data_IF_474613981197
#
_entry.id   IF_474613981197
#
_cell.length_a   1.000
_cell.length_b   1.000
_cell.length_c   1.000
_cell.angle_alpha   90.00
_cell.angle_beta   90.00
_cell.angle_gamma   90.00
#
_symmetry.space_group_name_H-M   'P 1'
#
loop_
_entity.id
_entity.type
_entity.pdbx_description
1 polymer ?
#
# COMPACT_ATOMS: atom_id res chain seq x y z
N UNK A 1 1.59 10.48 22.08
CA UNK A 1 1.35 10.28 20.38
C UNK A 1 1.46 8.55 19.91
N UNK A 2 2.13 7.69 20.91
CA UNK A 2 2.16 6.06 20.28
C UNK A 2 0.98 5.44 20.05
N UNK A 3 -0.05 5.73 20.91
CA UNK A 3 -1.25 5.05 20.60
C UNK A 3 -2.05 5.55 20.03
N UNK A 4 -2.70 7.19 19.74
CA UNK A 4 -3.08 7.76 18.58
C UNK A 4 -2.23 7.61 17.15
N UNK A 5 -0.91 7.69 16.96
CA UNK A 5 -0.47 6.93 15.66
C UNK A 5 -0.87 5.84 15.77
N UNK A 6 -0.58 4.62 16.20
CA UNK A 6 -1.06 3.31 15.71
C UNK A 6 -2.51 3.25 15.86
N UNK A 7 -3.35 3.81 15.97
CA UNK A 7 -5.10 4.16 15.67
C UNK A 7 -4.92 4.54 14.34
N UNK A 8 -4.32 5.73 14.13
CA UNK A 8 -4.25 6.10 12.85
C UNK A 8 -3.71 5.67 11.67
N UNK A 9 -2.57 4.77 12.27
CA UNK A 9 -1.41 3.56 11.01
C UNK A 9 -2.03 2.60 10.89
N UNK A 10 -3.36 2.49 11.48
CA UNK A 10 -3.96 1.43 10.79
C UNK A 10 -4.76 1.25 9.14
N UNK A 11 -4.90 2.86 8.80
CA UNK A 11 -4.99 3.05 7.55
C UNK A 11 -3.79 3.56 6.74
N UNK A 12 -2.81 2.90 6.24
CA UNK A 12 -1.66 3.49 5.45
C UNK A 12 -1.54 4.74 5.02
N UNK A 13 -2.56 5.49 4.48
CA UNK A 13 -2.72 6.65 3.46
C UNK A 13 -3.67 7.74 4.61
N UNK A 14 -4.06 7.34 5.90
CA UNK A 14 -4.68 8.32 7.15
C UNK A 14 -3.95 8.65 7.80
N UNK A 15 -2.71 8.05 8.57
CA UNK A 15 -1.81 7.93 9.36
C UNK A 15 -0.78 9.29 9.08
N UNK A 16 -0.09 9.26 7.89
CA UNK A 16 0.68 10.24 6.86
C UNK A 16 -0.14 11.93 6.77
N UNK A 17 -1.16 11.64 6.53
CA UNK A 17 -2.05 12.60 6.61
C UNK A 17 -2.56 13.53 7.25
N UNK A 18 -2.84 12.36 8.80
CA UNK A 18 -2.99 13.32 10.11
C UNK A 18 -1.91 13.89 10.96
N UNK A 19 -1.19 13.17 10.37
CA UNK A 19 0.42 13.44 11.18
C UNK A 19 1.18 14.94 10.35
N UNK A 20 0.37 15.14 9.19
CA UNK A 20 1.36 16.39 8.65
C UNK A 20 0.53 17.64 9.40
N UNK A 21 -0.68 17.45 9.59
CA UNK A 21 -1.31 18.75 10.23
C UNK A 21 -0.79 19.35 11.62
N UNK A 22 0.06 18.61 12.79
CA UNK A 22 0.74 19.20 13.37
C UNK A 22 1.72 19.72 13.38
N UNK A 23 2.66 18.93 12.31
CA UNK A 23 3.63 19.31 11.72
C UNK A 23 3.68 20.58 11.13
N UNK A 24 3.13 20.81 10.26
CA UNK A 24 2.59 22.04 9.60
C UNK A 24 2.14 23.29 10.34
N UNK A 25 1.68 23.16 11.43
CA UNK A 25 1.09 24.15 12.34
C UNK A 25 2.53 24.46 13.35
N UNK A 26 3.46 23.46 13.87
CA UNK A 26 4.37 23.80 14.41
C UNK A 26 5.66 24.68 13.44
N UNK A 27 5.80 24.22 12.16
CA UNK A 27 6.44 25.21 11.52
C UNK A 27 6.08 25.81 11.10
N UNK A 28 4.81 26.54 11.23
CA UNK A 28 4.21 27.81 10.75
C UNK A 28 4.39 28.70 12.24
N UNK A 29 4.36 28.36 13.24
CA UNK A 29 4.73 28.83 14.64
C UNK A 29 6.40 29.31 15.12
N UNK A 30 7.30 28.82 14.04
CA UNK A 30 8.82 29.13 14.26
C UNK A 30 8.63 30.54 13.33
N UNK A 31 8.48 30.28 11.98
CA UNK A 31 8.67 30.98 10.96
C UNK A 31 7.64 30.35 9.14
N UNK A 32 6.99 31.26 8.92
CA UNK A 32 6.41 31.29 7.81
C UNK A 32 7.39 30.84 6.73
N UNK A 33 8.36 31.39 6.53
CA UNK A 33 9.70 30.89 5.34
C UNK A 33 9.99 29.03 5.67
N UNK A 34 9.62 28.95 6.46
CA UNK A 34 10.00 27.59 6.92
C UNK A 34 8.56 26.48 7.11
N UNK A 35 7.64 26.67 7.02
CA UNK A 35 6.27 26.69 6.73
C UNK A 35 6.43 26.28 5.18
N UNK A 36 6.47 26.51 4.61
CA UNK A 36 6.62 26.86 3.38
C UNK A 36 7.43 25.84 2.84
N UNK A 37 8.63 25.79 3.26
CA UNK A 37 9.76 24.49 3.23
C UNK A 37 8.94 23.45 3.51
N UNK A 38 8.27 23.09 4.50
CA UNK A 38 7.56 21.67 5.24
C UNK A 38 6.67 21.43 4.16
N UNK A 39 5.57 22.22 4.17
CA UNK A 39 4.70 22.00 2.53
C UNK A 39 5.34 21.77 1.41
N UNK A 40 6.10 22.13 0.66
CA UNK A 40 6.87 22.13 -0.17
C UNK A 40 7.59 20.57 -0.43
N UNK A 41 7.97 19.98 0.58
CA UNK A 41 8.63 18.84 1.23
C UNK A 41 7.42 17.98 1.13
N UNK A 42 6.54 17.90 1.86
CA UNK A 42 5.76 17.21 2.13
C UNK A 42 4.98 16.61 0.92
N UNK A 43 4.62 17.88 -0.02
CA UNK A 43 3.92 17.42 -1.52
C UNK A 43 5.02 16.87 -2.42
N UNK A 44 6.42 16.88 -2.15
CA UNK A 44 7.12 16.24 -3.28
C UNK A 44 7.43 15.04 -2.61
N UNK A 45 7.40 14.39 -1.70
CA UNK A 45 7.52 13.29 -0.64
C UNK A 45 6.11 12.56 -0.88
N UNK A 46 4.94 13.29 -0.95
CA UNK A 46 3.67 12.02 -1.40
C UNK A 46 3.68 12.29 -2.75
N UNK A 47 4.11 12.79 -3.46
CA UNK A 47 3.85 12.87 -5.08
C UNK A 47 4.57 11.57 -5.18
N UNK A 48 5.71 11.75 -4.63
CA UNK A 48 6.94 10.00 -4.89
C UNK A 48 6.07 8.82 -4.10
N UNK A 49 5.81 9.20 -3.30
CA UNK A 49 4.95 7.76 -2.97
C UNK A 49 4.18 7.30 -3.72
N UNK A 50 3.11 8.35 -4.30
CA UNK A 50 1.58 8.21 -4.58
C UNK A 50 2.52 7.63 -6.28
N UNK A 51 3.29 8.43 -6.87
CA UNK A 51 3.83 7.58 -8.17
C UNK A 51 5.10 6.23 -8.19
N UNK A 52 5.37 5.79 -7.20
CA UNK A 52 6.86 4.96 -7.40
C UNK A 52 6.63 4.20 -6.23
N UNK A 53 6.19 4.59 -4.94
CA UNK A 53 6.00 3.17 -3.56
C UNK A 53 5.07 2.81 -3.63
N UNK A 54 3.62 3.51 -3.82
CA UNK A 54 2.71 3.08 -3.95
C UNK A 54 2.39 1.80 -5.64
N UNK A 55 3.23 2.00 -6.60
CA UNK A 55 2.95 0.76 -7.73
C UNK A 55 3.75 -0.27 -7.21
N UNK A 56 4.96 -0.07 -6.85
CA UNK A 56 6.05 -0.72 -6.23
C UNK A 56 5.38 -1.79 -5.30
N UNK A 57 4.72 -1.16 -4.23
CA UNK A 57 3.72 -1.79 -3.02
C UNK A 57 2.74 -2.54 -3.56
N UNK A 58 2.03 -1.84 -4.72
CA UNK A 58 0.67 -2.66 -5.21
C UNK A 58 1.41 -3.87 -6.20
N UNK A 59 2.58 -3.95 -6.88
CA UNK A 59 2.76 -5.10 -7.74
C UNK A 59 3.31 -6.05 -6.60
N UNK A 60 3.73 -5.90 -5.62
CA UNK A 60 3.74 -7.01 -4.47
C UNK A 60 2.35 -7.51 -4.10
N UNK A 61 1.11 -6.78 -4.45
CA UNK A 61 0.08 -7.09 -3.69
C UNK A 61 -0.76 -7.37 -4.56
N UNK A 62 -0.58 -7.40 -6.49
CA UNK A 62 -1.72 -7.06 -7.53
C UNK A 62 -2.48 -9.03 -7.60
N UNK A 63 -1.92 -10.08 -6.67
CA UNK A 63 -2.65 -11.24 -6.83
C UNK A 63 -4.39 -11.22 -6.58
N UNK A 64 -4.52 -9.75 -5.65
CA UNK A 64 -5.83 -9.61 -5.22
C UNK A 64 -6.73 -9.29 -6.33
N UNK A 65 -7.64 -9.86 -6.48
CA UNK A 65 -9.07 -9.69 -7.52
C UNK A 65 -9.88 -8.62 -6.91
N UNK A 66 -9.93 -7.52 -7.75
CA UNK A 66 -10.48 -6.18 -7.45
C UNK A 66 -12.00 -6.59 -7.34
N UNK A 67 -12.80 -7.44 -7.30
CA UNK A 67 -14.46 -8.18 -7.10
C UNK A 67 -14.49 -8.76 -5.64
N UNK A 68 -13.16 -8.95 -4.98
CA UNK A 68 -13.37 -9.39 -3.86
C UNK A 68 -13.31 -8.10 -2.86
N UNK A 69 -12.03 -7.21 -3.20
CA UNK A 69 -12.32 -5.85 -2.26
C UNK A 69 -13.21 -5.27 -2.29
N UNK A 70 -14.07 -5.11 -3.77
CA UNK A 70 -15.14 -4.06 -3.95
C UNK A 70 -16.49 -4.91 -3.31
N UNK A 71 -16.75 -6.19 -3.54
CA UNK A 71 -17.37 -6.87 -2.41
C UNK A 71 -17.43 -6.69 -1.06
N UNK A 72 -16.17 -6.85 -0.56
CA UNK A 72 -15.90 -6.85 0.94
C UNK A 72 -16.49 -5.26 1.56
N UNK A 73 -16.03 -4.51 0.48
CA UNK A 73 -16.07 -2.89 0.97
C UNK A 73 -18.14 -2.50 1.18
N UNK A 74 -18.14 -3.37 -0.15
CA UNK A 74 -19.49 -3.28 -0.46
C UNK A 74 -20.69 -4.14 1.31
N UNK A 75 -20.12 -5.59 0.84
CA UNK A 75 -20.36 -6.34 2.69
C UNK A 75 -20.21 -5.56 4.22
N UNK A 76 -18.99 -5.05 4.47
CA UNK A 76 -18.21 -4.19 5.36
C UNK A 76 -19.34 -3.22 5.56
N UNK A 77 -19.13 -2.44 4.42
CA UNK A 77 -20.10 -1.34 4.35
C UNK A 77 -21.40 -1.23 5.32
N UNK A 78 -22.17 -2.42 4.75
CA UNK A 78 -23.79 -2.61 4.89
C UNK A 78 -23.77 -3.43 6.28
N UNK A 79 -22.38 -4.00 6.81
CA UNK A 79 -22.86 -4.77 7.82
C UNK A 79 -22.56 -3.55 9.15
N UNK A 80 -21.17 -2.95 8.99
CA UNK A 80 -20.66 -2.36 10.09
C UNK A 80 -20.63 -0.67 9.58
N UNK A 81 -21.32 -0.19 8.41
CA UNK A 81 -21.56 1.14 8.14
C UNK A 81 -20.08 1.71 7.71
N UNK A 82 -19.48 2.86 8.23
CA UNK A 82 -18.48 3.49 8.02
C UNK A 82 -17.04 2.70 8.11
N UNK A 83 -17.01 2.21 9.94
CA UNK A 83 -16.48 1.30 9.98
C UNK A 83 -16.28 -0.22 9.50
N UNK A 84 -16.78 -0.39 8.61
CA UNK A 84 -16.75 -2.10 7.62
C UNK A 84 -15.66 -1.47 6.93
N UNK A 85 -15.86 -0.42 6.30
CA UNK A 85 -15.53 0.27 4.60
C UNK A 85 -14.09 0.69 4.80
N UNK A 86 -13.41 1.30 6.17
CA UNK A 86 -12.14 1.22 6.72
C UNK A 86 -11.42 0.00 7.13
N UNK A 87 -12.26 -1.22 7.40
CA UNK A 87 -11.58 -2.40 7.94
C UNK A 87 -11.28 -3.46 6.93
N UNK A 88 -12.07 -3.14 5.64
CA UNK A 88 -12.89 -4.00 4.48
C UNK A 88 -11.29 -4.64 4.24
N UNK A 89 -11.04 -3.30 3.39
CA UNK A 89 -9.42 -3.68 2.75
C UNK A 89 -8.67 -4.54 3.41
N UNK A 90 -7.45 -3.92 4.56
CA UNK A 90 -6.62 -4.88 5.31
C UNK A 90 -6.83 -6.19 5.66
N UNK A 91 -8.39 -6.22 5.97
CA UNK A 91 -9.49 -7.71 6.33
C UNK A 91 -8.86 -8.80 5.36
N UNK A 92 -9.27 -8.66 4.15
CA UNK A 92 -9.53 -9.04 2.63
C UNK A 92 -8.37 -9.56 1.98
N UNK A 93 -7.22 -8.32 2.66
CA UNK A 93 -5.40 -8.82 2.33
C UNK A 93 -4.86 -9.79 2.94
N UNK A 94 -5.01 -10.14 4.57
CA UNK A 94 -4.91 -11.02 5.42
C UNK A 94 -5.26 -12.00 5.45
N UNK A 95 -7.09 -12.16 5.47
CA UNK A 95 -7.40 -13.32 4.12
C UNK A 95 -6.63 -14.25 3.19
N UNK A 96 -7.04 -13.22 2.31
CA UNK A 96 -6.12 -13.89 0.79
C UNK A 96 -4.58 -14.79 1.29
N UNK A 97 -3.82 -13.71 2.00
CA UNK A 97 -2.30 -14.10 2.12
C UNK A 97 -2.22 -15.59 3.53
N UNK A 98 -3.50 -15.13 4.02
CA UNK A 98 -3.46 -16.79 5.23
C UNK A 98 -4.30 -17.44 4.14
N UNK A 99 -4.89 -17.99 3.04
CA UNK A 99 -5.35 -18.80 2.17
C UNK A 99 -3.96 -19.27 1.36
N UNK A 100 -2.82 -18.26 0.62
CA UNK A 100 -2.10 -18.29 -0.09
C UNK A 100 -1.56 -19.17 0.54
N UNK A 101 -0.84 -18.97 2.25
CA UNK A 101 0.08 -19.56 2.66
C UNK A 101 -0.03 -20.76 3.36
N UNK A 102 -1.24 -21.11 3.68
CA UNK A 102 -1.92 -22.18 4.48
C UNK A 102 -2.34 -22.92 3.17
N UNK A 103 -3.33 -22.58 2.21
CA UNK A 103 -3.96 -23.39 1.12
C UNK A 103 -3.15 -23.76 -0.08
N UNK A 104 -2.78 -22.90 -0.73
CA UNK A 104 -1.74 -22.86 -1.81
C UNK A 104 -0.30 -23.86 -1.76
N UNK A 105 0.65 -22.86 -0.59
CA UNK A 105 1.84 -23.45 -0.32
C UNK A 105 2.05 -24.57 -0.10
N UNK A 106 1.12 -25.38 0.62
CA UNK A 106 1.09 -26.93 1.33
C UNK A 106 0.55 -27.79 0.01
N UNK A 107 -0.42 -27.26 -0.72
CA UNK A 107 -0.99 -28.15 -2.18
C UNK A 107 0.19 -28.38 -3.30
N UNK A 108 1.26 -26.81 -3.71
CA UNK A 108 1.77 -26.84 -5.17
C UNK A 108 2.90 -26.92 -4.62
N UNK A 109 4.12 -27.22 -3.29
CA UNK A 109 5.45 -27.65 -3.27
C UNK A 109 6.51 -26.74 -4.42
N UNK A 110 5.60 -25.62 -4.89
CA UNK A 110 6.41 -24.61 -6.21
C UNK A 110 6.79 -23.55 -5.69
N UNK A 111 8.39 -23.84 -5.38
CA UNK A 111 9.09 -22.37 -4.92
C UNK A 111 8.89 -21.67 -6.19
N UNK A 112 8.58 -20.46 -6.24
CA UNK A 112 7.99 -19.58 -7.67
C UNK A 112 9.18 -19.79 -8.60
N UNK A 113 8.86 -20.38 -9.52
CA UNK A 113 9.53 -20.34 -11.12
C UNK A 113 9.09 -18.48 -11.68
N UNK A 114 9.98 -17.52 -11.27
CA UNK A 114 9.92 -16.12 -11.88
C UNK A 114 10.27 -16.97 -13.01
N UNK A 115 9.51 -16.53 -14.20
CA UNK A 115 9.75 -16.17 -16.00
C UNK A 115 11.25 -15.35 -15.86
N UNK A 116 12.53 -15.77 -15.38
CA UNK A 116 13.60 -15.34 -16.44
C UNK A 116 12.90 -15.34 -17.50
N UNK A 117 13.63 -13.90 -18.31
CA UNK A 117 13.68 -13.69 -19.70
C UNK A 117 14.50 -14.77 -20.23
N UNK A 118 14.38 -15.53 -20.74
CA UNK A 118 15.44 -16.45 -21.31
C UNK A 118 15.36 -16.18 -22.99
N UNK A 119 16.04 -15.49 -23.46
CA UNK A 119 16.47 -15.17 -24.80
C UNK A 119 15.67 -14.94 -25.89
N UNK A 120 15.53 -13.83 -26.72
CA UNK A 120 15.98 -13.84 -28.28
C UNK A 120 17.20 -13.41 -28.70
N UNK A 121 17.89 -13.28 -29.97
CA UNK A 121 17.95 -14.49 -30.71
C UNK A 121 19.69 -14.55 -30.40
N UNK A 122 20.18 -16.04 -30.62
CA UNK A 122 21.23 -16.42 -31.60
C UNK A 122 21.39 -15.43 -32.31
N UNK A 123 22.75 -14.77 -32.12
CA UNK A 123 23.38 -13.56 -32.75
C UNK A 123 24.41 -15.00 -33.45
N UNK A 124 23.91 -15.23 -34.88
CA UNK A 124 24.48 -15.70 -35.70
C UNK A 124 25.94 -14.55 -36.20
N UNK A 125 26.95 -15.26 -35.64
CA UNK A 125 28.19 -14.56 -35.52
C UNK A 125 29.31 -15.35 -35.50
N UNK A 126 29.16 -16.81 -36.48
CA UNK A 126 29.97 -17.61 -36.89
C UNK A 126 29.42 -18.28 -38.19
N UNK A 127 29.93 -17.18 -39.29
CA UNK A 127 30.24 -18.14 -40.19
C UNK A 127 31.11 -17.06 -41.62
#
# INVERSE_FOLDING_TARGET
LGIIAGLLEFMPYVGPILSAAPAVLIAFSQSPQQAMWVILLYIAIHQFEGHVIQPQVQRAAVDLPPVMTIGAIAFGGYLFGLLGIMIATPLVVCILVCVNMLYLADRLGEGRHFPTEEKAPEAEANT
#
